data_IF_876252590721
#
_entry.id   IF_876252590721
#
_cell.length_a   1.000
_cell.length_b   1.000
_cell.length_c   1.000
_cell.angle_alpha   90.00
_cell.angle_beta   90.00
_cell.angle_gamma   90.00
#
_symmetry.space_group_name_H-M   'P 1'
#
loop_
_entity.id
_entity.type
_entity.pdbx_description
1 polymer ?
#
# COMPACT_ATOMS: atom_id res chain seq x y z
N UNK A 1 22.28 7.25 -16.81
CA UNK A 1 21.04 7.98 -15.69
C UNK A 1 20.91 7.19 -14.47
N UNK A 2 21.26 7.87 -13.40
CA UNK A 2 21.47 6.77 -12.23
C UNK A 2 19.74 6.35 -11.54
N UNK A 3 19.14 5.19 -11.80
CA UNK A 3 18.25 5.65 -11.19
C UNK A 3 18.06 5.21 -9.86
N UNK A 4 17.46 6.20 -9.08
CA UNK A 4 16.97 6.57 -7.97
C UNK A 4 16.67 5.59 -7.03
N UNK A 5 16.74 4.40 -5.96
CA UNK A 5 16.50 3.79 -5.71
C UNK A 5 15.29 4.48 -4.38
N UNK A 6 13.82 4.14 -4.20
CA UNK A 6 13.22 4.35 -3.84
C UNK A 6 12.31 3.32 -3.18
N UNK A 7 11.67 3.75 -1.64
CA UNK A 7 11.42 2.59 -1.38
C UNK A 7 9.63 2.42 -0.86
N UNK A 8 8.79 1.71 -1.83
CA UNK A 8 7.70 1.80 -1.79
C UNK A 8 7.12 1.04 -0.43
N UNK A 9 6.39 2.51 0.20
CA UNK A 9 5.86 1.94 1.24
C UNK A 9 4.49 1.52 1.41
N UNK A 10 3.74 0.52 1.93
CA UNK A 10 2.21 0.47 2.04
C UNK A 10 2.01 0.39 3.34
N UNK A 11 0.59 1.03 3.77
CA UNK A 11 0.51 1.23 4.95
C UNK A 11 -0.97 -0.01 5.32
N UNK A 12 -1.52 -0.48 5.96
CA UNK A 12 -3.01 -0.69 6.24
C UNK A 12 -3.29 -0.46 6.91
N UNK A 13 -4.36 0.90 6.02
CA UNK A 13 -5.65 1.82 7.16
C UNK A 13 -6.22 1.71 7.34
N UNK A 14 -6.08 1.68 9.08
CA UNK A 14 -6.75 0.94 10.36
C UNK A 14 -7.98 2.49 10.59
N UNK A 15 -7.57 4.01 9.90
CA UNK A 15 -8.20 4.87 10.82
C UNK A 15 -9.29 5.34 9.99
N UNK A 16 -10.12 4.28 9.00
CA UNK A 16 -11.59 4.75 8.43
C UNK A 16 -12.29 4.41 9.52
N UNK A 17 -12.34 3.52 10.32
CA UNK A 17 -13.03 3.41 11.02
C UNK A 17 -13.17 4.05 12.57
N UNK A 18 -12.34 4.78 12.83
CA UNK A 18 -11.88 6.22 13.87
C UNK A 18 -12.03 7.51 13.58
N UNK A 19 -12.63 7.40 11.89
CA UNK A 19 -13.13 9.14 12.00
C UNK A 19 -14.68 9.46 11.54
N UNK A 20 -15.50 8.44 11.69
CA UNK A 20 -16.82 8.22 11.51
C UNK A 20 -17.49 8.50 13.13
N UNK A 21 -17.01 8.20 14.12
CA UNK A 21 -17.94 8.33 15.51
C UNK A 21 -17.47 9.14 16.05
N UNK A 22 -16.48 10.36 15.76
CA UNK A 22 -16.45 11.45 15.94
C UNK A 22 -17.66 13.19 15.77
N UNK A 23 -18.17 12.92 14.83
CA UNK A 23 -19.05 13.39 14.24
C UNK A 23 -20.69 13.42 15.49
N UNK A 24 -21.01 12.25 16.35
CA UNK A 24 -21.95 12.03 16.78
C UNK A 24 -22.02 12.07 18.71
N UNK A 25 -20.82 13.03 18.87
CA UNK A 25 -20.18 13.35 20.39
C UNK A 25 -19.21 14.18 21.28
N UNK A 26 -19.78 15.39 20.50
CA UNK A 26 -19.21 16.30 20.88
C UNK A 26 -19.89 17.14 22.75
N UNK A 27 -20.67 16.17 23.09
CA UNK A 27 -21.09 16.69 24.61
C UNK A 27 -20.48 15.68 25.52
N UNK A 28 -19.73 15.09 25.93
CA UNK A 28 -19.30 15.19 27.32
C UNK A 28 -17.79 14.58 27.58
N UNK A 29 -17.28 15.17 28.98
CA UNK A 29 -16.19 15.27 28.97
C UNK A 29 -15.26 13.33 29.11
N UNK A 30 -14.19 13.39 28.37
CA UNK A 30 -13.01 13.03 29.42
C UNK A 30 -11.71 12.75 28.33
N UNK A 31 -10.47 13.21 28.88
CA UNK A 31 -9.32 12.78 28.36
C UNK A 31 -8.84 11.50 28.80
N UNK A 32 -9.22 11.07 27.66
CA UNK A 32 -8.83 9.61 26.98
C UNK A 32 -7.58 10.30 26.33
N UNK A 33 -6.25 9.97 27.01
CA UNK A 33 -4.81 9.94 27.34
C UNK A 33 -4.69 9.20 26.20
N UNK A 34 -3.60 9.29 24.84
CA UNK A 34 -2.32 8.44 24.51
C UNK A 34 -2.94 7.36 24.18
N UNK A 35 -3.26 7.32 22.64
CA UNK A 35 -2.71 6.04 21.80
C UNK A 35 -1.42 5.21 22.31
N UNK A 36 -2.10 4.14 23.31
CA UNK A 36 -1.55 2.37 23.53
C UNK A 36 -1.97 2.13 22.04
N UNK A 37 -0.87 2.69 21.03
CA UNK A 37 -0.69 1.45 19.42
C UNK A 37 -1.88 -0.29 20.19
N UNK A 38 -2.46 -0.41 19.68
CA UNK A 38 -2.67 -2.33 19.01
C UNK A 38 -1.59 -2.52 18.33
N UNK A 39 -0.40 -2.32 19.54
CA UNK A 39 0.74 -3.29 19.47
C UNK A 39 0.73 -4.76 19.37
N UNK A 40 -0.02 -5.73 18.29
CA UNK A 40 -0.09 -7.17 18.15
C UNK A 40 1.70 -7.70 19.07
N UNK A 41 0.72 -8.74 19.76
CA UNK A 41 2.36 -9.10 19.82
C UNK A 41 2.41 -10.46 19.87
N UNK A 42 2.95 -10.79 19.19
CA UNK A 42 3.53 -11.84 18.83
C UNK A 42 4.16 -13.02 19.70
N UNK A 43 3.49 -14.35 19.34
CA UNK A 43 4.02 -15.52 20.45
C UNK A 43 5.33 -15.74 19.74
N UNK A 44 6.28 -16.61 20.69
CA UNK A 44 7.61 -16.59 20.56
C UNK A 44 7.83 -17.65 19.09
N UNK A 45 7.19 -18.21 18.83
CA UNK A 45 6.85 -18.94 17.93
C UNK A 45 6.71 -18.73 16.41
N UNK A 46 5.78 -17.67 16.61
CA UNK A 46 5.42 -16.56 15.39
C UNK A 46 6.54 -16.15 14.79
N UNK A 47 7.35 -14.98 16.12
CA UNK A 47 8.47 -14.35 15.60
C UNK A 47 9.55 -15.69 15.24
N UNK A 48 9.79 -16.71 15.59
CA UNK A 48 10.03 -17.99 15.20
C UNK A 48 9.99 -18.20 13.96
N UNK A 49 9.13 -18.87 13.28
CA UNK A 49 8.19 -18.46 12.41
C UNK A 49 8.88 -17.36 11.24
N UNK A 50 8.01 -16.41 11.44
CA UNK A 50 8.82 -15.06 10.77
C UNK A 50 9.78 -14.72 10.14
N UNK A 51 10.88 -15.06 11.39
CA UNK A 51 12.43 -15.08 11.12
C UNK A 51 13.46 -15.91 9.91
N UNK A 52 12.20 -17.03 9.50
CA UNK A 52 12.66 -18.13 8.72
C UNK A 52 11.91 -17.92 7.21
N UNK A 53 10.83 -17.16 7.25
CA UNK A 53 10.16 -16.61 6.24
C UNK A 53 11.01 -15.13 5.31
N UNK A 54 10.80 -15.83 4.34
CA UNK A 54 12.29 -15.34 3.11
C UNK A 54 11.03 -14.19 2.09
N UNK A 55 10.66 -13.36 1.97
CA UNK A 55 10.65 -12.35 1.10
C UNK A 55 11.19 -11.32 0.36
N UNK A 56 11.85 -12.13 -0.72
CA UNK A 56 12.87 -10.97 -1.23
C UNK A 56 12.47 -9.58 -1.43
N UNK A 57 13.28 -8.63 -1.39
CA UNK A 57 12.62 -7.33 -1.89
C UNK A 57 11.82 -6.67 -1.21
N UNK A 58 11.55 -7.53 0.65
CA UNK A 58 10.03 -6.89 0.78
C UNK A 58 10.72 -6.74 2.33
N UNK A 59 10.51 -5.26 3.31
CA UNK A 59 11.15 -5.54 4.39
C UNK A 59 9.82 -5.34 5.44
N UNK A 60 9.36 -6.39 6.46
CA UNK A 60 8.20 -6.17 7.20
C UNK A 60 8.55 -5.19 8.19
N UNK A 61 7.35 -4.34 8.97
CA UNK A 61 7.23 -3.62 10.08
C UNK A 61 5.87 -3.90 10.54
N UNK A 62 5.73 -5.47 11.54
CA UNK A 62 4.68 -5.62 12.31
C UNK A 62 4.20 -4.63 13.21
N UNK A 63 4.94 -3.80 13.88
CA UNK A 63 4.61 -3.01 14.85
C UNK A 63 3.75 -1.49 14.18
N UNK A 64 4.82 -1.08 13.13
CA UNK A 64 3.78 0.15 12.66
C UNK A 64 2.70 -0.43 11.45
N UNK A 65 2.67 -1.58 11.19
CA UNK A 65 1.65 -2.06 10.39
C UNK A 65 2.22 -1.65 8.78
N UNK A 66 3.50 -1.82 8.60
CA UNK A 66 3.53 -1.56 6.70
C UNK A 66 4.66 -2.45 6.51
N UNK A 67 4.67 -2.22 5.48
CA UNK A 67 5.86 -3.06 4.40
C UNK A 67 6.62 -2.29 3.39
N UNK A 68 7.54 -1.86 3.74
CA UNK A 68 8.70 -1.60 2.61
C UNK A 68 9.07 -2.53 1.53
N UNK A 69 8.56 -1.98 0.35
CA UNK A 69 9.18 -2.63 -1.02
C UNK A 69 10.38 -2.28 -1.52
N UNK A 70 11.60 -2.57 -1.63
CA UNK A 70 12.34 -1.97 -2.61
C UNK A 70 11.77 -2.34 -4.47
N UNK A 71 12.06 -0.87 -4.66
CA UNK A 71 11.73 -0.46 -5.87
C UNK A 71 12.79 0.91 -6.14
N UNK A 72 12.70 1.16 -7.66
CA UNK A 72 13.20 2.21 -8.28
C UNK A 72 12.27 2.75 -9.60
N UNK A 73 12.73 4.03 -9.51
CA UNK A 73 11.69 4.96 -10.25
C UNK A 73 11.97 4.64 -11.58
N UNK A 74 11.18 4.59 -12.57
CA UNK A 74 11.22 4.14 -13.76
C UNK A 74 10.20 5.30 -14.56
N UNK A 75 9.52 5.86 -13.91
CA UNK A 75 8.97 7.13 -14.73
C UNK A 75 8.84 8.44 -14.13
N UNK A 76 9.55 9.96 -14.87
CA UNK A 76 9.62 10.78 -14.17
C UNK A 76 8.20 11.77 -14.65
N UNK A 77 8.20 11.67 -15.93
CA UNK A 77 6.43 12.65 -16.54
C UNK A 77 6.08 11.61 -17.36
N UNK A 78 4.59 11.46 -17.44
CA UNK A 78 4.02 10.51 -18.64
C UNK A 78 2.81 10.20 -18.20
N UNK A 79 1.70 9.81 -18.86
CA UNK A 79 0.39 9.21 -18.31
C UNK A 79 0.83 8.47 -17.92
N UNK A 80 -0.42 7.34 -16.57
CA UNK A 80 0.29 6.44 -15.55
C UNK A 80 -1.15 5.51 -15.75
N UNK A 81 -0.88 4.33 -16.00
CA UNK A 81 -2.26 3.23 -15.57
C UNK A 81 -2.12 2.88 -14.28
N UNK A 82 -0.22 2.78 -13.56
CA UNK A 82 -0.14 2.07 -12.43
C UNK A 82 0.44 2.93 -11.65
N UNK A 83 0.94 2.76 -10.04
CA UNK A 83 1.56 3.05 -8.98
C UNK A 83 2.60 3.05 -9.44
N UNK A 84 2.74 1.20 -9.51
CA UNK A 84 4.32 0.54 -9.66
C UNK A 84 3.76 -0.84 -10.41
N UNK A 85 5.19 -1.25 -11.13
CA UNK A 85 5.05 -2.59 -11.77
C UNK A 85 6.11 -3.38 -11.16
N UNK A 86 6.12 -4.70 -12.19
CA UNK A 86 7.67 -5.78 -11.94
C UNK A 86 8.37 -5.36 -12.92
N UNK A 87 9.55 -5.42 -13.00
CA UNK A 87 10.72 -5.09 -13.56
C UNK A 87 10.26 -5.79 -15.01
N UNK A 88 10.60 -5.00 -16.44
CA UNK A 88 10.15 -5.65 -17.34
C UNK A 88 8.85 -5.72 -18.03
N UNK A 89 8.20 -4.90 -17.40
CA UNK A 89 6.77 -5.04 -18.12
C UNK A 89 6.03 -3.74 -18.31
N UNK A 90 5.67 -2.95 -17.46
CA UNK A 90 4.57 -1.92 -17.64
C UNK A 90 6.06 -0.70 -17.38
N UNK A 91 6.55 -0.49 -17.19
CA UNK A 91 7.63 0.53 -16.79
C UNK A 91 7.40 2.25 -17.45
N UNK A 92 6.94 2.39 -18.85
CA UNK A 92 6.48 3.08 -19.20
C UNK A 92 5.24 4.15 -19.05
N UNK A 93 4.30 3.08 -18.42
CA UNK A 93 3.30 4.07 -17.81
C UNK A 93 2.86 3.58 -16.57
N UNK A 94 4.30 3.24 -15.73
CA UNK A 94 3.94 3.29 -13.88
C UNK A 94 5.43 3.90 -13.63
N UNK A 95 5.40 4.54 -12.53
CA UNK A 95 6.14 5.45 -11.48
C UNK A 95 7.61 4.83 -11.31
N UNK A 96 7.13 3.37 -10.48
CA UNK A 96 8.17 2.22 -9.61
C UNK A 96 7.79 1.09 -10.62
N UNK A 97 9.43 0.61 -10.83
CA UNK A 97 9.87 -0.85 -11.28
C UNK A 97 9.88 -1.74 -9.17
N UNK A 98 9.40 -2.40 -9.15
CA UNK A 98 9.36 -3.03 -7.93
C UNK A 98 10.17 -4.30 -7.82
N UNK A 99 11.02 -5.09 -7.31
CA UNK A 99 12.13 -6.06 -7.56
C UNK A 99 11.39 -6.97 -6.32
N UNK A 100 10.74 -7.01 -6.05
CA UNK A 100 9.51 -8.04 -5.13
C UNK A 100 8.98 -8.70 -6.17
N UNK A 101 8.60 -9.93 -5.96
CA UNK A 101 7.42 -10.69 -6.51
C UNK A 101 6.19 -10.26 -6.21
N UNK A 102 5.34 -10.21 -6.84
CA UNK A 102 3.69 -9.62 -6.82
C UNK A 102 3.31 -10.26 -5.75
N UNK A 103 3.53 -11.79 -5.51
CA UNK A 103 3.15 -12.73 -4.37
C UNK A 103 3.78 -12.74 -2.92
N UNK A 104 4.77 -12.10 -2.91
CA UNK A 104 5.84 -11.53 -1.65
C UNK A 104 4.69 -10.43 -1.33
N UNK A 105 4.80 -9.24 -1.99
CA UNK A 105 3.62 -8.09 -1.37
C UNK A 105 2.47 -8.50 -0.86
N UNK A 106 1.92 -9.23 -1.72
CA UNK A 106 0.29 -10.02 -1.00
C UNK A 106 0.58 -10.34 -0.04
N UNK A 107 1.52 -11.93 0.17
CA UNK A 107 1.88 -12.01 1.60
C UNK A 107 2.13 -11.19 2.80
N UNK A 108 2.96 -10.34 2.48
CA UNK A 108 3.24 -9.34 3.65
C UNK A 108 2.01 -8.39 3.99
N UNK A 109 0.95 -8.60 2.97
CA UNK A 109 -0.26 -7.40 3.05
C UNK A 109 -0.70 -8.60 4.33
N UNK A 110 -1.58 -10.27 3.74
CA UNK A 110 -1.82 -10.60 4.39
C UNK A 110 -1.46 -11.22 5.84
N UNK A 111 -0.01 -11.03 5.99
CA UNK A 111 0.82 -10.93 7.19
C UNK A 111 0.61 -9.59 8.14
N UNK A 112 0.35 -8.75 7.76
CA UNK A 112 -0.42 -7.32 8.52
C UNK A 112 -1.83 -7.09 8.42
N UNK A 113 -2.49 -8.46 8.21
CA UNK A 113 -3.44 -8.92 8.80
C UNK A 113 -4.70 -8.00 7.76
N UNK A 114 -4.30 -7.55 6.16
CA UNK A 114 -5.26 -7.39 5.31
C UNK A 114 -5.77 -8.36 4.81
N UNK A 115 -7.40 -8.15 4.68
CA UNK A 115 -8.74 -8.92 3.85
C UNK A 115 -7.63 -9.04 2.32
N UNK A 116 -8.15 -10.52 1.96
CA UNK A 116 -7.30 -10.32 0.09
C UNK A 116 -8.99 -9.30 -0.04
N UNK A 117 -8.78 -8.90 -1.56
CA UNK A 117 -9.36 -8.29 -1.99
C UNK A 117 -9.82 -8.36 -3.56
N UNK A 118 -10.68 -8.09 -4.26
CA UNK A 118 -10.54 -8.09 -5.73
C UNK A 118 -10.59 -6.97 -6.63
N UNK A 119 -9.56 -7.19 -7.57
CA UNK A 119 -9.26 -5.82 -8.86
C UNK A 119 -10.52 -5.42 -9.21
N UNK A 120 -10.41 -4.02 -9.59
CA UNK A 120 -11.70 -3.40 -10.44
C UNK A 120 -11.46 -4.23 -11.74
N UNK A 121 -12.94 -4.59 -11.88
CA UNK A 121 -13.09 -5.43 -13.50
C UNK A 121 -13.90 -5.24 -13.87
N UNK A 122 -14.93 -5.79 -15.21
CA UNK A 122 -16.06 -5.95 -15.26
C UNK A 122 -16.07 -6.97 -15.88
N UNK A 123 -17.93 -7.82 -15.40
CA UNK A 123 -18.53 -8.62 -15.62
C UNK A 123 -19.63 -8.49 -16.60
N UNK A 124 -20.16 -9.46 -17.00
CA UNK A 124 -21.14 -9.49 -17.87
C UNK A 124 -22.43 -9.63 -17.06
N UNK A 125 -23.10 -8.51 -17.54
CA UNK A 125 -24.68 -8.66 -16.37
C UNK A 125 -25.38 -10.32 -16.77
N UNK A 126 -25.90 -10.84 -15.66
CA UNK A 126 -26.40 -12.00 -15.59
C UNK A 126 -28.22 -11.65 -16.78
N UNK A 127 -28.07 -12.69 -17.33
CA UNK A 127 -29.05 -12.70 -18.69
C UNK A 127 -28.58 -11.65 -19.68
N UNK A 128 -28.02 -10.87 -19.89
CA UNK A 128 -27.61 -10.05 -20.48
C UNK A 128 -26.30 -10.40 -21.32
N UNK A 129 -26.06 -11.18 -22.48
CA UNK A 129 -24.34 -11.71 -23.05
C UNK A 129 -23.66 -10.49 -23.39
N UNK A 130 -24.43 -9.08 -23.50
CA UNK A 130 -24.18 -8.01 -24.05
C UNK A 130 -23.44 -6.59 -23.34
N UNK A 131 -24.04 -6.74 -22.48
CA UNK A 131 -23.67 -5.35 -21.20
C UNK A 131 -23.27 -6.13 -20.48
N UNK A 132 -21.89 -5.29 -20.24
CA UNK A 132 -20.54 -5.31 -19.50
C UNK A 132 -20.63 -4.38 -18.11
N UNK A 133 -21.29 -4.87 -16.80
CA UNK A 133 -21.00 -3.60 -15.58
C UNK A 133 -19.41 -3.72 -15.11
N UNK A 134 -18.95 -2.53 -14.85
CA UNK A 134 -18.49 -2.60 -14.10
C UNK A 134 -18.54 -2.98 -12.22
N UNK A 135 -17.07 -3.72 -12.04
CA UNK A 135 -17.22 -4.24 -10.29
C UNK A 135 -16.21 -3.60 -9.94
N UNK A 136 -16.33 -2.77 -8.93
CA UNK A 136 -15.82 -1.74 -8.09
C UNK A 136 -14.72 -2.86 -7.36
N UNK A 137 -13.26 -2.30 -7.25
CA UNK A 137 -12.34 -3.15 -6.14
C UNK A 137 -12.87 -3.19 -4.87
N UNK A 138 -12.38 -4.53 -4.57
CA UNK A 138 -12.91 -4.75 -2.45
C UNK A 138 -11.29 -5.30 -2.50
N UNK A 139 -11.86 -5.28 -1.01
CA UNK A 139 -10.31 -5.16 0.18
C UNK A 139 -10.38 -4.55 1.26
N UNK A 140 -8.99 -4.49 1.87
CA UNK A 140 -8.95 -3.29 2.91
C UNK A 140 -8.18 -2.01 2.07
N UNK A 141 -8.51 -0.54 2.62
CA UNK A 141 -7.88 0.44 2.15
C UNK A 141 -6.52 -0.08 2.66
N UNK A 142 -5.74 0.84 1.48
CA UNK A 142 -4.48 0.85 1.69
C UNK A 142 -3.78 2.28 1.60
N UNK A 143 -2.88 3.20 2.40
CA UNK A 143 -2.12 4.32 2.23
C UNK A 143 -0.78 3.99 1.13
N UNK A 144 -0.26 3.98 0.28
CA UNK A 144 1.41 4.47 -0.45
C UNK A 144 1.50 5.20 -0.25
N UNK A 145 3.24 5.57 0.22
CA UNK A 145 4.01 6.14 0.13
C UNK A 145 5.34 5.71 -0.46
N UNK A 146 5.97 7.12 -1.21
CA UNK A 146 7.47 6.75 -1.54
C UNK A 146 8.64 7.33 -0.78
N UNK A 147 9.15 6.64 -0.10
CA UNK A 147 10.47 7.15 0.78
C UNK A 147 11.68 7.05 0.22
N UNK A 148 12.65 8.17 0.15
CA UNK A 148 13.31 8.37 -0.02
C UNK A 148 14.82 8.12 0.51
N UNK A 149 15.76 7.39 0.51
CA UNK A 149 17.00 6.94 1.29
C UNK A 149 17.69 8.73 1.37
N UNK A 150 18.11 8.60 2.13
CA UNK A 150 18.79 10.12 2.26
C UNK A 150 20.20 9.69 2.84
N UNK A 151 21.60 10.54 1.86
CA UNK A 151 22.47 10.18 2.54
C UNK A 151 23.49 10.16 3.93
N UNK A 152 22.66 11.00 4.38
CA UNK A 152 23.07 12.08 5.78
C UNK A 152 22.32 12.35 6.80
N UNK A 153 20.80 11.64 6.63
CA UNK A 153 19.66 12.52 7.50
C UNK A 153 18.59 10.69 7.38
N UNK A 154 17.61 11.69 8.13
CA UNK A 154 16.48 10.68 8.27
C UNK A 154 15.89 10.61 6.98
N UNK A 155 15.55 9.17 6.26
CA UNK A 155 14.64 8.87 5.50
C UNK A 155 13.38 10.27 4.84
N UNK A 156 13.35 10.83 3.88
CA UNK A 156 12.22 11.14 3.55
C UNK A 156 11.22 10.73 3.35
N UNK A 157 9.85 10.85 3.58
CA UNK A 157 8.61 9.75 2.96
C UNK A 157 7.73 10.95 2.59
N UNK A 158 6.93 10.44 1.59
CA UNK A 158 6.02 11.40 0.99
C UNK A 158 4.60 10.41 0.30
N UNK A 159 3.43 10.98 0.90
CA UNK A 159 2.31 10.29 -0.20
C UNK A 159 2.33 10.29 -1.34
N UNK A 160 1.93 9.16 -2.45
CA UNK A 160 2.41 8.67 -3.53
C UNK A 160 1.42 9.74 -4.18
N UNK A 161 0.02 10.39 -3.72
CA UNK A 161 -0.66 11.49 -4.39
C UNK A 161 0.01 12.55 -4.45
N UNK A 162 0.86 12.60 -3.93
CA UNK A 162 2.06 13.92 -4.38
C UNK A 162 2.39 13.89 -5.78
N UNK A 163 2.34 12.86 -6.20
CA UNK A 163 3.42 12.69 -7.83
C UNK A 163 1.86 11.75 -8.64
N UNK A 164 0.73 12.34 -8.67
CA UNK A 164 -0.27 11.66 -9.38
C UNK A 164 -1.24 12.72 -9.51
N UNK A 165 -2.06 13.42 -10.65
CA UNK A 165 -2.82 14.10 -10.65
C UNK A 165 -3.74 12.88 -11.66
N UNK A 166 -5.05 13.65 -11.90
CA UNK A 166 -5.83 13.41 -12.98
C UNK A 166 -5.23 13.85 -14.43
N UNK A 167 -5.62 12.72 -15.42
CA UNK A 167 -4.80 13.68 -16.37
C UNK A 167 -6.27 15.17 -16.95
N UNK A 168 -5.58 15.93 -17.39
CA UNK A 168 -6.17 17.23 -17.74
C UNK A 168 -6.45 16.57 -19.09
N UNK A 169 -8.19 16.87 -19.44
CA UNK A 169 -8.76 16.89 -20.97
C UNK A 169 -7.77 17.97 -21.75
N UNK A 170 -7.26 17.26 -23.29
CA UNK A 170 -6.18 18.35 -24.32
C UNK A 170 -7.52 19.62 -24.36
#
# INVERSE_FOLDING_TARGET
MRQRIGILRVIKDLKVLIRFQFILGVLLLCSFGWSEGLGFKLTPEATKALRKLSLPGIKLNLKERCVDVNATICLHKGLLELVACTKGTKEHESILSVAARPMHIHTAMLLMGASPGTPAMRKAQEGARTRWVPVEPAGDPVCVSLVFAESKGKPQEYPIQKFISPAQPD
#
